data_IF_312090523533
#
_entry.id   IF_312090523533
#
_cell.length_a   1.000
_cell.length_b   1.000
_cell.length_c   1.000
_cell.angle_alpha   90.00
_cell.angle_beta   90.00
_cell.angle_gamma   90.00
#
_symmetry.space_group_name_H-M   'P 1'
#
loop_
_entity.id
_entity.type
_entity.pdbx_description
1 polymer ?
#
# COMPACT_ATOMS: atom_id res chain seq x y z
N UNK A 1 75.31 2.81 5.01
CA UNK A 1 73.70 2.86 5.75
C UNK A 1 72.96 3.78 5.53
N UNK A 2 72.88 4.81 4.55
CA UNK A 2 71.75 5.44 4.05
C UNK A 2 70.38 4.61 3.01
N UNK A 3 71.27 3.48 1.83
CA UNK A 3 70.62 2.79 1.45
C UNK A 3 69.46 1.88 2.04
N UNK A 4 69.73 1.47 2.74
CA UNK A 4 68.54 0.51 3.75
C UNK A 4 66.99 1.35 4.25
N UNK A 5 67.69 2.74 4.91
CA UNK A 5 66.53 3.26 5.06
C UNK A 5 65.36 3.38 3.62
N UNK A 6 66.35 4.15 2.93
CA UNK A 6 65.27 4.36 1.37
C UNK A 6 64.95 3.18 1.01
N UNK A 7 65.19 2.09 0.93
CA UNK A 7 64.59 0.77 0.05
C UNK A 7 63.42 0.38 1.78
N UNK A 8 63.51 0.40 2.60
CA UNK A 8 62.39 0.13 3.39
C UNK A 8 60.89 1.30 3.19
N UNK A 9 61.36 2.58 2.29
CA UNK A 9 60.47 3.80 2.61
C UNK A 9 59.82 3.48 1.45
N UNK A 10 60.45 3.08 -0.03
CA UNK A 10 59.93 2.52 -1.07
C UNK A 10 58.96 1.06 -1.05
N UNK A 11 59.07 0.10 0.00
CA UNK A 11 58.72 -1.53 0.17
C UNK A 11 57.07 -0.66 1.08
N UNK A 12 57.29 0.63 2.30
CA UNK A 12 56.32 0.48 2.74
C UNK A 12 55.34 1.27 1.82
N UNK A 13 55.79 2.20 1.18
CA UNK A 13 55.08 3.03 -0.23
C UNK A 13 54.09 2.01 -1.34
N UNK A 14 54.86 1.14 -1.63
CA UNK A 14 54.37 -0.01 -2.45
C UNK A 14 53.39 -0.95 -1.64
N UNK A 15 53.44 -1.46 -0.61
CA UNK A 15 52.42 -2.31 0.42
C UNK A 15 51.47 -1.14 0.77
N UNK A 16 51.55 -0.12 0.83
CA UNK A 16 50.44 0.61 0.63
C UNK A 16 49.85 0.96 -0.09
N UNK A 17 50.29 0.93 -1.53
CA UNK A 17 49.54 1.30 -2.47
C UNK A 17 48.63 0.15 -2.80
N UNK A 18 49.43 -0.96 -2.68
CA UNK A 18 48.36 -2.24 -3.13
C UNK A 18 47.47 -2.42 -1.88
N UNK A 19 47.43 -2.43 -0.86
CA UNK A 19 46.28 -2.00 0.09
C UNK A 19 45.21 -1.20 -0.25
N UNK A 20 45.34 -0.02 -0.86
CA UNK A 20 44.40 0.95 -0.96
C UNK A 20 43.94 0.92 -2.25
N UNK A 21 44.74 -0.18 -3.11
CA UNK A 21 44.00 -0.83 -4.50
C UNK A 21 43.00 -1.62 -4.40
N UNK A 22 43.56 -2.62 -3.39
CA UNK A 22 42.69 -3.99 -3.14
C UNK A 22 41.84 -3.17 -1.65
N UNK A 23 41.46 -2.46 -1.58
CA UNK A 23 40.68 -1.84 -0.74
C UNK A 23 39.22 -0.83 -1.58
N UNK A 24 39.82 -0.22 -2.70
CA UNK A 24 39.25 0.32 -3.61
C UNK A 24 38.43 -0.57 -4.38
N UNK A 25 39.12 -1.79 -4.54
CA UNK A 25 38.15 -2.96 -5.05
C UNK A 25 37.29 -3.57 -4.44
N UNK A 26 37.58 -3.74 -3.26
CA UNK A 26 36.18 -4.16 -2.70
C UNK A 26 35.08 -3.54 -2.45
N UNK A 27 35.22 -1.87 -2.41
CA UNK A 27 34.63 -0.79 -2.39
C UNK A 27 33.55 -0.85 -3.82
N UNK A 28 34.47 -1.26 -5.08
CA UNK A 28 33.54 -1.10 -6.05
C UNK A 28 32.84 -2.64 -6.31
N UNK A 29 33.42 -3.43 -5.91
CA UNK A 29 32.43 -4.84 -5.95
C UNK A 29 30.82 -4.82 -4.84
N UNK A 30 31.05 -3.72 -3.86
CA UNK A 30 29.56 -3.83 -3.00
C UNK A 30 28.75 -2.77 -3.85
N UNK A 31 29.13 -2.12 -5.11
CA UNK A 31 28.62 -1.43 -5.70
C UNK A 31 27.06 -2.12 -6.47
N UNK A 32 27.26 -3.41 -7.04
CA UNK A 32 26.71 -4.64 -7.86
C UNK A 32 25.31 -4.76 -7.79
N UNK A 33 24.66 -3.66 -6.59
CA UNK A 33 23.32 -4.00 -6.35
C UNK A 33 22.78 -2.56 -6.01
N UNK A 34 23.03 -1.76 -7.21
CA UNK A 34 22.29 -0.61 -7.25
C UNK A 34 21.31 -1.36 -8.19
N UNK A 35 20.18 -2.08 -8.32
CA UNK A 35 19.29 -2.29 -8.92
C UNK A 35 18.33 -0.93 -9.10
N UNK A 36 18.45 -0.16 -9.96
CA UNK A 36 17.04 0.82 -9.92
C UNK A 36 16.10 0.05 -9.61
N UNK A 37 15.60 0.34 -8.42
CA UNK A 37 14.14 -0.15 -8.57
C UNK A 37 13.36 -0.35 -9.47
N UNK A 38 13.30 -1.04 -9.83
CA UNK A 38 11.96 -1.17 -11.08
C UNK A 38 10.85 -0.40 -10.85
N UNK A 39 10.80 0.50 -11.41
CA UNK A 39 9.32 1.04 -11.09
C UNK A 39 8.18 0.90 -11.24
N UNK A 40 7.99 -0.43 -12.18
CA UNK A 40 6.97 -1.38 -12.54
C UNK A 40 6.89 -2.20 -11.51
N UNK A 41 7.86 -2.92 -10.29
CA UNK A 41 7.86 -3.87 -9.85
C UNK A 41 7.69 -3.32 -8.25
N UNK A 42 7.55 -1.91 -8.52
CA UNK A 42 7.01 -1.28 -6.73
C UNK A 42 5.81 -0.44 -7.31
N UNK A 43 5.31 -0.33 -8.76
CA UNK A 43 3.93 -0.03 -9.05
C UNK A 43 2.80 -1.54 -8.77
N UNK A 44 3.26 -2.95 -9.25
CA UNK A 44 2.50 -3.74 -9.18
C UNK A 44 2.64 -4.40 -7.40
N UNK A 45 3.76 -4.85 -7.07
CA UNK A 45 3.82 -4.69 -5.50
C UNK A 45 2.71 -4.12 -4.11
N UNK A 46 2.48 -2.45 -4.69
CA UNK A 46 1.60 -1.21 -4.64
C UNK A 46 0.12 -2.04 -4.75
N UNK A 47 -0.09 -2.52 -6.14
CA UNK A 47 -1.62 -2.86 -6.59
C UNK A 47 -1.73 -4.00 -5.67
N UNK A 48 -0.91 -5.00 -6.10
CA UNK A 48 -1.13 -6.23 -5.30
C UNK A 48 -1.14 -5.90 -2.97
N UNK A 49 -0.94 -5.16 -2.92
CA UNK A 49 -1.40 -4.24 -1.18
C UNK A 49 -2.52 -3.91 -1.22
N UNK A 50 -2.81 -3.14 -2.23
CA UNK A 50 -4.25 -2.49 -2.14
C UNK A 50 -5.46 -3.65 -2.60
N UNK A 51 -5.29 -4.48 -3.46
CA UNK A 51 -5.86 -5.60 -3.74
C UNK A 51 -6.41 -6.74 -2.46
N UNK A 52 -5.20 -6.68 -1.50
CA UNK A 52 -5.40 -7.29 -0.26
C UNK A 52 -5.95 -6.89 0.55
N UNK A 53 -6.24 -5.46 0.48
CA UNK A 53 -7.20 -4.86 1.35
C UNK A 53 -8.52 -4.36 1.28
N UNK A 54 -8.83 -4.90 0.27
CA UNK A 54 -10.05 -4.53 -1.13
C UNK A 54 -11.27 -5.50 -0.03
N UNK A 55 -11.01 -6.72 0.06
CA UNK A 55 -12.17 -8.14 1.09
C UNK A 55 -12.12 -7.25 2.26
N UNK A 56 -11.28 -6.91 3.10
CA UNK A 56 -11.23 -6.55 4.47
C UNK A 56 -12.34 -5.09 4.67
N UNK A 57 -11.83 -3.69 3.76
CA UNK A 57 -12.66 -2.94 3.72
C UNK A 57 -13.90 -3.62 2.70
N UNK A 58 -14.73 -3.95 1.76
CA UNK A 58 -15.13 -4.73 1.77
C UNK A 58 -16.42 -5.08 2.82
N UNK A 59 -15.75 -6.03 3.50
CA UNK A 59 -16.18 -6.46 5.04
C UNK A 59 -16.95 -5.32 5.94
N UNK A 60 -16.23 -4.40 5.98
CA UNK A 60 -16.17 -3.15 6.57
C UNK A 60 -16.91 -2.50 6.46
N UNK A 61 -17.21 -2.35 5.06
CA UNK A 61 -18.42 -1.52 4.53
C UNK A 61 -19.96 -2.20 4.29
N UNK A 62 -19.79 -3.60 4.21
CA UNK A 62 -20.99 -4.12 4.98
C UNK A 62 -21.36 -4.39 6.14
N UNK A 63 -20.60 -4.02 6.92
CA UNK A 63 -20.50 -4.04 8.28
C UNK A 63 -21.42 -2.40 8.69
N UNK A 64 -20.66 -1.82 8.25
CA UNK A 64 -21.07 -0.11 8.70
C UNK A 64 -22.69 -0.08 7.52
N UNK A 65 -22.72 -0.50 6.38
CA UNK A 65 -24.04 -0.81 5.36
C UNK A 65 -25.13 -0.95 6.35
N UNK A 66 -24.57 -2.00 7.43
CA UNK A 66 -25.95 -3.25 8.11
C UNK A 66 -26.45 -1.79 9.19
N UNK A 67 -25.70 -1.51 9.97
CA UNK A 67 -25.65 -0.49 10.89
C UNK A 67 -26.74 0.55 10.63
N UNK A 68 -26.07 1.24 9.36
CA UNK A 68 -26.75 2.84 8.99
C UNK A 68 -28.17 2.08 8.69
N UNK A 69 -28.31 1.02 7.29
CA UNK A 69 -29.51 0.02 7.05
C UNK A 69 -30.44 0.29 7.86
N UNK A 70 -29.97 -0.51 9.28
CA UNK A 70 -31.05 -0.81 10.73
C UNK A 70 -31.84 0.78 11.04
N UNK A 71 -30.38 1.57 11.31
CA UNK A 71 -30.97 3.11 11.81
C UNK A 71 -32.13 3.53 11.00
N UNK A 72 -31.52 3.61 9.36
CA UNK A 72 -32.68 4.19 8.40
C UNK A 72 -34.27 3.47 8.51
N UNK A 73 -34.38 2.49 8.65
CA UNK A 73 -35.42 1.30 8.96
C UNK A 73 -36.24 1.67 10.42
N UNK A 74 -35.45 2.26 11.55
CA UNK A 74 -36.35 2.79 12.51
C UNK A 74 -37.04 4.09 12.16
N UNK A 75 -36.01 4.78 11.53
CA UNK A 75 -36.72 6.31 11.41
C UNK A 75 -37.82 6.47 10.20
N UNK A 76 -37.83 5.33 9.77
CA UNK A 76 -39.28 5.11 8.54
C UNK A 76 -40.37 4.78 8.76
N UNK A 77 -39.92 3.32 10.04
CA UNK A 77 -40.75 3.55 11.22
C UNK A 77 -41.50 4.19 11.79
N UNK A 78 -40.71 4.83 12.57
CA UNK A 78 -40.88 6.27 13.27
C UNK A 78 -41.90 7.11 12.20
N UNK A 79 -41.88 7.36 11.42
CA UNK A 79 -42.38 8.46 10.25
C UNK A 79 -43.61 7.74 9.65
N UNK A 80 -43.95 6.19 9.88
CA UNK A 80 -45.07 5.53 9.81
C UNK A 80 -45.91 5.92 10.66
N UNK A 81 -45.83 5.35 11.88
CA UNK A 81 -46.28 5.78 12.66
C UNK A 81 -47.08 7.20 13.69
N UNK A 82 -46.08 8.08 13.59
CA UNK A 82 -46.34 9.25 13.26
C UNK A 82 -47.46 10.32 12.41
N UNK A 83 -47.91 9.06 11.21
CA UNK A 83 -48.64 9.23 10.50
C UNK A 83 -48.11 10.32 9.35
N UNK A 84 -46.75 10.48 9.40
CA UNK A 84 -46.21 11.43 8.21
C UNK A 84 -46.25 11.45 6.28
N UNK A 85 -47.16 12.01 5.73
CA UNK A 85 -47.49 12.21 4.39
C UNK A 85 -46.18 11.79 3.46
N UNK A 86 -45.04 11.93 4.17
CA UNK A 86 -44.10 11.90 3.34
C UNK A 86 -42.89 10.22 3.54
N UNK A 87 -43.85 9.55 4.36
CA UNK A 87 -42.96 8.30 4.70
C UNK A 87 -43.02 7.29 3.76
N UNK A 88 -43.55 6.89 2.47
CA UNK A 88 -43.06 6.81 1.38
C UNK A 88 -42.19 6.98 0.27
N UNK A 89 -41.69 8.58 0.28
CA UNK A 89 -40.51 9.06 0.01
C UNK A 89 -39.47 9.09 1.01
N UNK A 90 -39.36 8.94 1.84
CA UNK A 90 -38.32 8.50 3.21
C UNK A 90 -37.58 6.91 2.82
N UNK A 91 -38.89 5.89 3.03
CA UNK A 91 -38.66 5.07 2.93
C UNK A 91 -38.24 4.79 1.70
N UNK A 92 -38.29 4.94 0.30
CA UNK A 92 -37.76 4.29 -1.02
C UNK A 92 -36.57 5.16 -1.36
N UNK A 93 -36.25 6.38 -0.55
CA UNK A 93 -35.09 6.83 -0.54
C UNK A 93 -33.83 5.89 0.37
N UNK A 94 -34.07 5.92 1.40
CA UNK A 94 -33.89 4.57 2.29
C UNK A 94 -33.44 3.20 1.14
N UNK A 95 -34.16 2.58 0.74
CA UNK A 95 -34.09 1.17 0.05
C UNK A 95 -32.86 1.67 -0.76
N UNK A 96 -33.61 2.70 -1.81
CA UNK A 96 -32.35 2.38 -2.57
C UNK A 96 -31.23 2.72 -2.69
N UNK A 97 -30.28 3.29 -0.91
CA UNK A 97 -28.82 3.99 -0.48
C UNK A 97 -28.75 2.26 -0.03
N UNK A 98 -29.76 1.75 0.41
CA UNK A 98 -29.31 -0.04 0.62
C UNK A 98 -29.23 -0.32 -0.39
N UNK A 99 -29.98 -0.69 -1.44
CA UNK A 99 -29.20 -1.50 -2.73
C UNK A 99 -27.99 -1.25 -3.26
N UNK A 100 -28.16 0.44 -3.25
CA UNK A 100 -26.39 1.14 -3.90
C UNK A 100 -25.41 0.67 -3.29
N UNK A 101 -25.48 0.66 -1.95
CA UNK A 101 -24.38 0.56 -0.85
C UNK A 101 -23.69 -1.73 -1.10
N UNK A 102 -25.31 -2.16 -1.55
CA UNK A 102 -24.73 -3.79 -1.57
C UNK A 102 -23.49 -4.03 -3.12
N UNK A 103 -24.66 -2.98 -4.30
CA UNK A 103 -23.73 -3.07 -5.62
C UNK A 103 -23.04 -2.46 -5.65
N UNK A 104 -22.45 -1.59 -4.96
CA UNK A 104 -21.34 -0.85 -5.14
C UNK A 104 -20.15 -2.07 -4.78
N UNK A 105 -20.39 -2.86 -3.83
CA UNK A 105 -19.63 -3.85 -3.75
C UNK A 105 -19.06 -4.78 -4.51
N UNK A 106 -19.81 -5.06 -5.85
CA UNK A 106 -19.87 -5.82 -6.70
C UNK A 106 -19.38 -5.58 -7.88
N UNK A 107 -19.69 -3.73 -8.14
CA UNK A 107 -18.76 -2.89 -9.25
C UNK A 107 -17.48 -3.10 -9.04
N UNK A 108 -17.07 -2.65 -7.97
CA UNK A 108 -15.60 -2.10 -7.54
C UNK A 108 -15.05 -3.46 -7.36
N UNK A 109 -15.75 -4.70 -7.01
CA UNK A 109 -14.49 -6.09 -7.22
C UNK A 109 -14.59 -6.42 -8.67
N UNK A 110 -15.71 -5.78 -8.91
CA UNK A 110 -15.23 -6.49 -10.97
C UNK A 110 -14.19 -5.67 -11.63
N UNK A 111 -14.21 -4.28 -11.03
CA UNK A 111 -13.20 -3.06 -11.80
C UNK A 111 -11.46 -3.70 -11.13
N UNK A 112 -11.34 -4.38 -10.01
CA UNK A 112 -10.32 -4.44 -9.61
C UNK A 112 -9.75 -6.21 -9.43
N UNK A 113 -10.99 -6.39 -10.24
CA UNK A 113 -10.17 -8.13 -11.10
C UNK A 113 -10.25 -9.40 -9.38
N UNK A 114 -11.17 -8.57 -8.65
CA UNK A 114 -10.58 -9.05 -6.86
C UNK A 114 -12.53 -10.02 -6.47
#
# INVERSE_FOLDING_TARGET
MKTNILKSISLRRTKLFKAVTALISLIILTIRDASAQDGNAGINEATTQVKSYFDTGTNLMYAIGAIVGLVGAIKVFKKWNDGEHDTGKVASSWFGSCIFLVVVATVLKSFFGV
#
